data_IF_161146442586
#
_entry.id   IF_161146442586
#
_cell.length_a   1.000
_cell.length_b   1.000
_cell.length_c   1.000
_cell.angle_alpha   90.00
_cell.angle_beta   90.00
_cell.angle_gamma   90.00
#
_symmetry.space_group_name_H-M   'P 1'
#
loop_
_entity.id
_entity.type
_entity.pdbx_description
1 polymer ?
#
# COMPACT_ATOMS: atom_id res chain seq x y z
N UNK A 1 -16.86 -7.24 -6.19
CA UNK A 1 -17.76 -6.37 -5.62
C UNK A 1 -18.62 -6.59 -5.53
N UNK A 2 -19.51 -6.63 -3.95
CA UNK A 2 -20.64 -6.85 -3.45
C UNK A 2 -21.40 -5.73 -3.56
N UNK A 3 -20.71 -4.20 -3.62
CA UNK A 3 -21.66 -2.80 -3.69
C UNK A 3 -22.45 -2.92 -5.10
N UNK A 4 -23.71 -3.18 -5.10
CA UNK A 4 -24.53 -3.04 -6.18
C UNK A 4 -24.58 -1.85 -6.89
N UNK A 5 -24.48 -0.70 -6.31
CA UNK A 5 -24.69 0.36 -6.59
C UNK A 5 -23.67 0.83 -7.67
N UNK A 6 -22.26 0.88 -6.77
CA UNK A 6 -20.83 0.70 -7.47
C UNK A 6 -20.81 -0.09 -8.76
N UNK A 7 -20.84 -1.47 -8.59
CA UNK A 7 -21.03 -2.31 -9.50
C UNK A 7 -21.96 -1.94 -10.92
N UNK A 8 -22.99 -1.03 -10.85
CA UNK A 8 -23.99 -0.80 -11.97
C UNK A 8 -23.09 0.57 -12.58
N UNK A 9 -22.27 1.51 -11.81
CA UNK A 9 -21.56 2.46 -12.46
C UNK A 9 -20.62 2.03 -13.41
N UNK A 10 -19.58 1.13 -12.62
CA UNK A 10 -18.68 0.16 -13.15
C UNK A 10 -18.77 -0.93 -13.16
N UNK A 11 -19.54 -1.67 -14.04
CA UNK A 11 -19.18 -3.24 -14.27
C UNK A 11 -18.18 -3.70 -14.29
N UNK A 12 -17.35 -2.93 -14.85
CA UNK A 12 -15.65 -3.81 -14.67
C UNK A 12 -14.63 -2.54 -14.47
N UNK A 13 -14.04 -3.24 -13.21
CA UNK A 13 -13.22 -2.14 -12.41
C UNK A 13 -11.58 -2.12 -13.26
N UNK A 14 -11.64 -3.05 -13.58
CA UNK A 14 -9.80 -3.17 -14.57
C UNK A 14 -9.91 -2.76 -15.67
N UNK A 15 -11.59 -2.65 -16.37
CA UNK A 15 -11.32 -2.17 -17.52
C UNK A 15 -11.39 -0.65 -17.17
N UNK A 16 -12.03 0.10 -16.29
CA UNK A 16 -11.95 1.45 -15.51
C UNK A 16 -10.17 1.91 -15.59
N UNK A 17 -9.57 1.09 -14.77
CA UNK A 17 -8.11 1.23 -14.96
C UNK A 17 -7.65 1.37 -16.06
N UNK A 18 -7.45 0.28 -16.66
CA UNK A 18 -6.96 0.10 -17.71
C UNK A 18 -7.11 1.40 -19.11
N UNK A 19 -8.41 1.91 -18.87
CA UNK A 19 -8.90 3.06 -19.61
C UNK A 19 -8.20 4.49 -19.59
N UNK A 20 -8.23 4.93 -18.17
CA UNK A 20 -7.50 5.70 -17.27
C UNK A 20 -5.83 5.99 -17.15
N UNK A 21 -5.57 4.47 -17.40
CA UNK A 21 -3.53 4.92 -17.87
C UNK A 21 -3.29 4.83 -18.94
N UNK A 22 -4.57 4.34 -20.47
CA UNK A 22 -3.93 4.67 -21.64
C UNK A 22 -4.52 6.22 -21.63
N UNK A 23 -5.39 6.80 -21.49
CA UNK A 23 -5.61 8.13 -21.57
C UNK A 23 -5.00 8.99 -20.76
N UNK A 24 -4.13 8.93 -19.75
CA UNK A 24 -2.83 9.61 -18.83
C UNK A 24 -1.81 9.22 -19.65
N UNK A 25 -1.42 7.97 -20.43
CA UNK A 25 -0.16 7.95 -21.14
C UNK A 25 -0.19 8.50 -22.54
N UNK A 26 -1.47 8.91 -23.25
CA UNK A 26 -2.08 9.64 -24.37
C UNK A 26 -1.68 11.38 -24.11
N UNK A 27 -2.32 11.28 -22.91
CA UNK A 27 -2.07 12.47 -22.45
C UNK A 27 -2.34 13.07 -21.07
N UNK A 28 -1.16 13.25 -20.34
CA UNK A 28 -1.13 12.99 -19.49
C UNK A 28 -1.26 14.82 -18.64
N UNK A 29 -1.78 14.76 -17.23
CA UNK A 29 -2.81 15.99 -17.19
C UNK A 29 -1.37 16.66 -16.07
N UNK A 30 -1.52 18.34 -16.02
CA UNK A 30 -0.63 19.08 -15.32
C UNK A 30 -1.71 19.20 -14.51
N UNK A 31 -1.52 19.03 -13.03
CA UNK A 31 -1.98 19.60 -11.80
C UNK A 31 -1.04 20.31 -11.37
N UNK A 32 -1.77 21.66 -10.63
CA UNK A 32 -1.22 22.41 -9.78
C UNK A 32 -1.13 22.23 -8.38
N UNK A 33 0.25 21.46 -7.37
CA UNK A 33 -0.02 21.83 -6.24
C UNK A 33 0.72 22.67 -5.35
N UNK A 34 0.89 22.61 -3.90
CA UNK A 34 1.58 23.37 -3.16
C UNK A 34 2.79 22.25 -2.37
N UNK A 35 3.92 22.71 -2.93
CA UNK A 35 5.56 21.99 -2.85
C UNK A 35 5.37 21.95 -1.19
N UNK A 36 5.17 20.63 -0.48
CA UNK A 36 5.07 20.59 0.61
C UNK A 36 6.42 21.73 1.63
N UNK A 37 7.43 21.78 0.72
CA UNK A 37 8.81 22.11 1.50
C UNK A 37 8.18 23.75 1.34
N UNK A 38 8.77 24.42 0.55
CA UNK A 38 8.63 25.79 0.28
C UNK A 38 7.31 26.27 0.24
N UNK A 39 6.08 25.37 -0.01
CA UNK A 39 4.69 26.33 -0.10
C UNK A 39 4.41 26.71 -1.33
N UNK A 40 5.02 26.96 -2.04
CA UNK A 40 5.05 27.65 -3.22
C UNK A 40 3.78 26.68 -3.86
N UNK A 41 3.51 27.23 -5.21
CA UNK A 41 3.06 26.24 -6.30
C UNK A 41 3.83 26.17 -7.26
N UNK A 42 3.45 24.73 -7.87
CA UNK A 42 4.07 23.71 -8.31
C UNK A 42 3.56 23.16 -9.20
N UNK A 43 3.75 23.02 -10.86
CA UNK A 43 2.46 22.28 -11.47
C UNK A 43 3.90 20.67 -11.47
N UNK A 44 2.70 19.75 -11.67
CA UNK A 44 3.20 18.61 -11.33
C UNK A 44 2.30 17.81 -12.86
N UNK A 45 3.42 17.06 -13.28
CA UNK A 45 2.69 16.00 -14.79
C UNK A 45 2.35 14.81 -14.48
N UNK A 46 1.53 14.38 -14.56
CA UNK A 46 0.97 13.02 -13.95
C UNK A 46 0.72 12.59 -15.42
N UNK A 47 1.37 11.11 -15.83
CA UNK A 47 0.98 10.17 -16.50
C UNK A 47 0.62 8.63 -15.61
N UNK A 48 0.64 7.79 -16.23
CA UNK A 48 0.73 6.38 -16.01
C UNK A 48 1.14 5.90 -14.37
N UNK A 49 2.63 6.43 -14.97
CA UNK A 49 3.79 6.26 -13.77
C UNK A 49 3.00 7.24 -12.83
N UNK A 50 2.61 8.44 -12.51
CA UNK A 50 2.08 9.30 -11.47
C UNK A 50 1.07 9.03 -11.01
N UNK A 51 -0.01 8.58 -11.38
CA UNK A 51 -1.24 7.90 -11.25
C UNK A 51 -0.88 6.16 -10.12
N UNK A 52 -0.26 5.60 -10.68
CA UNK A 52 -0.10 4.28 -10.10
C UNK A 52 0.96 4.46 -9.36
N UNK A 53 1.98 5.58 -8.87
CA UNK A 53 2.88 5.66 -7.61
C UNK A 53 1.86 6.46 -6.63
N UNK A 54 0.65 7.59 -6.93
CA UNK A 54 -0.39 7.72 -6.14
C UNK A 54 -0.97 6.31 -5.19
N UNK A 55 -1.79 5.92 -6.42
CA UNK A 55 -2.42 4.11 -5.85
C UNK A 55 -2.16 3.61 -4.55
N UNK A 56 -0.14 3.32 -5.34
CA UNK A 56 0.34 2.07 -3.99
C UNK A 56 0.27 2.65 -3.02
N UNK A 57 -0.11 4.04 -2.64
CA UNK A 57 0.70 4.82 -1.20
C UNK A 57 -0.98 4.65 -0.57
N UNK A 58 -1.99 4.72 -1.37
CA UNK A 58 -3.14 4.58 -0.65
C UNK A 58 -3.97 3.42 -1.23
N UNK A 59 -3.78 2.55 -1.88
CA UNK A 59 -4.23 0.86 -1.91
C UNK A 59 -4.14 0.02 -0.72
N UNK A 60 -3.13 0.53 0.61
CA UNK A 60 -3.08 0.00 1.56
C UNK A 60 -3.60 0.57 2.98
N UNK A 61 -4.26 1.60 2.78
CA UNK A 61 -5.44 2.13 3.66
C UNK A 61 -6.68 1.77 3.45
N UNK A 62 -7.50 1.24 4.37
CA UNK A 62 -8.85 0.98 4.66
C UNK A 62 -9.61 2.36 4.43
N UNK A 63 -8.77 3.36 5.06
CA UNK A 63 -9.67 4.80 4.81
C UNK A 63 -9.56 5.27 3.13
N UNK A 64 -8.72 5.31 2.84
CA UNK A 64 -8.43 5.61 1.53
C UNK A 64 -9.04 4.52 0.33
N UNK A 65 -9.27 3.45 0.54
CA UNK A 65 -9.63 2.49 -0.53
C UNK A 65 -10.99 2.83 -0.81
N UNK A 66 -11.83 3.07 -0.57
CA UNK A 66 -13.30 2.96 -0.37
C UNK A 66 -13.54 4.37 -1.57
N UNK A 67 -12.03 5.35 -2.44
CA UNK A 67 -12.53 6.34 -2.30
C UNK A 67 -11.86 6.00 -3.99
N UNK A 68 -11.35 5.23 -3.95
CA UNK A 68 -10.31 5.13 -5.09
C UNK A 68 -10.88 4.86 -6.56
N UNK A 69 -12.50 3.69 -6.31
CA UNK A 69 -13.03 3.83 -8.09
C UNK A 69 -13.80 5.73 -8.14
N UNK A 70 -14.08 6.09 -7.07
CA UNK A 70 -14.43 7.48 -7.50
C UNK A 70 -13.19 8.25 -8.25
N UNK A 71 -12.04 8.34 -7.83
CA UNK A 71 -11.06 8.99 -8.35
C UNK A 71 -10.95 8.48 -9.70
N UNK A 72 -10.82 7.08 -9.86
CA UNK A 72 -10.43 6.73 -11.71
C UNK A 72 -11.54 7.00 -12.54
N UNK A 73 -13.14 7.01 -11.69
CA UNK A 73 -14.34 7.68 -12.53
C UNK A 73 -14.27 8.92 -12.65
N UNK A 74 -13.75 9.88 -12.09
CA UNK A 74 -13.90 11.34 -12.27
C UNK A 74 -12.70 11.90 -13.55
N UNK A 75 -11.22 11.00 -13.38
CA UNK A 75 -10.26 10.93 -14.15
C UNK A 75 -10.88 10.63 -15.33
N UNK A 76 -11.35 9.32 -15.47
CA UNK A 76 -12.04 8.43 -17.13
C UNK A 76 -12.80 10.11 -17.82
N UNK A 77 -13.54 10.84 -16.66
CA UNK A 77 -14.50 11.80 -17.55
C UNK A 77 -14.04 13.15 -17.11
N UNK A 78 -13.18 13.14 -16.82
CA UNK A 78 -12.13 14.42 -17.48
C UNK A 78 -12.33 15.54 -15.91
N UNK A 79 -12.31 14.91 -14.58
CA UNK A 79 -12.07 15.61 -13.59
C UNK A 79 -11.29 15.85 -12.96
N UNK A 80 -10.53 15.99 -12.68
CA UNK A 80 -9.12 15.66 -12.15
C UNK A 80 -8.66 16.82 -10.97
N UNK A 81 -9.63 17.35 -10.32
CA UNK A 81 -9.86 17.72 -8.84
C UNK A 81 -9.67 17.08 -7.60
N UNK A 82 -10.28 15.29 -7.60
CA UNK A 82 -9.68 14.74 -6.78
C UNK A 82 -7.96 14.11 -7.05
N UNK A 83 -7.93 14.02 -8.50
CA UNK A 83 -6.62 13.74 -9.00
C UNK A 83 -5.22 14.84 -7.96
N UNK A 84 -5.60 15.81 -8.34
CA UNK A 84 -5.14 16.91 -7.82
C UNK A 84 -5.20 17.03 -6.22
N UNK A 85 -6.01 16.27 -5.30
CA UNK A 85 -5.99 16.62 -3.86
C UNK A 85 -5.14 15.27 -3.60
N UNK A 86 -5.07 14.39 -4.33
CA UNK A 86 -3.97 13.29 -3.67
C UNK A 86 -2.35 13.26 -4.47
N UNK A 87 -2.65 13.82 -5.64
CA UNK A 87 -1.13 14.64 -5.77
C UNK A 87 -0.71 14.95 -4.31
N UNK A 88 -1.48 16.05 -4.37
CA UNK A 88 -0.85 17.09 -2.59
C UNK A 88 -0.46 16.35 -1.72
N UNK A 89 -1.38 14.86 -0.97
CA UNK A 89 -1.61 14.46 -0.11
C UNK A 89 -0.18 13.68 -0.44
N UNK A 90 0.53 12.73 -1.57
CA UNK A 90 1.36 11.99 -1.48
C UNK A 90 2.43 12.92 -1.90
N UNK A 91 2.35 14.30 -2.48
CA UNK A 91 3.68 14.59 -3.29
C UNK A 91 4.85 14.82 -1.98
N UNK A 92 4.95 14.33 -1.15
CA UNK A 92 5.91 14.72 0.38
C UNK A 92 6.74 13.31 -0.20
N UNK A 93 6.12 12.68 -0.45
CA UNK A 93 6.61 10.69 -0.59
C UNK A 93 7.60 11.07 -2.14
N UNK A 94 6.96 11.73 -2.48
CA UNK A 94 7.85 11.51 -4.14
C UNK A 94 9.46 12.39 -3.72
N UNK A 95 8.91 14.11 -2.52
CA UNK A 95 10.35 14.78 -3.00
C UNK A 95 11.33 14.36 -1.34
N UNK A 96 10.93 13.71 -0.35
CA UNK A 96 11.44 13.42 0.94
C UNK A 96 11.57 12.05 0.71
N UNK A 97 12.63 11.31 0.55
CA UNK A 97 13.02 10.21 0.26
C UNK A 97 13.91 9.78 1.34
N UNK A 98 13.40 9.41 2.95
CA UNK A 98 14.20 9.05 3.80
C UNK A 98 15.58 8.34 3.72
N UNK A 99 16.37 8.57 3.70
CA UNK A 99 17.58 7.54 3.71
C UNK A 99 17.96 6.93 4.56
N UNK A 100 17.33 6.04 5.97
CA UNK A 100 16.91 5.30 6.37
C UNK A 100 16.27 4.20 6.24
N UNK A 101 15.25 4.55 5.30
CA UNK A 101 14.00 3.75 4.61
C UNK A 101 15.44 3.30 3.29
N UNK A 102 15.61 3.84 2.70
CA UNK A 102 16.57 3.18 1.59
C UNK A 102 17.74 2.27 2.20
N UNK A 103 18.17 2.83 3.00
CA UNK A 103 19.21 1.74 3.64
C UNK A 103 18.49 0.26 3.94
N UNK A 104 17.45 0.20 4.86
CA UNK A 104 16.81 -0.75 5.43
C UNK A 104 16.34 -1.53 4.30
N UNK A 105 15.42 -0.97 3.19
CA UNK A 105 14.91 -1.80 2.22
C UNK A 105 16.29 -2.46 1.47
N UNK A 106 17.45 -1.71 0.97
CA UNK A 106 18.39 -2.66 0.07
C UNK A 106 19.20 -3.43 0.68
N UNK A 107 19.59 -2.86 2.32
CA UNK A 107 20.38 -4.11 2.95
C UNK A 107 18.99 -5.64 3.30
N UNK A 108 17.83 -5.61 3.18
CA UNK A 108 16.98 -6.41 4.03
C UNK A 108 17.10 -7.64 2.61
N UNK A 109 17.12 -6.68 1.31
CA UNK A 109 17.29 -7.24 0.00
C UNK A 109 16.26 -8.44 0.10
N UNK A 110 16.61 -9.37 -1.06
CA UNK A 110 15.34 -10.84 -1.27
C UNK A 110 15.84 -11.88 -1.70
N UNK A 111 15.37 -12.70 -1.79
CA UNK A 111 15.93 -14.08 -2.55
C UNK A 111 15.93 -13.90 -4.07
N UNK A 112 17.10 -14.82 -4.68
CA UNK A 112 17.24 -14.16 -6.06
C UNK A 112 16.15 -15.00 -6.77
N UNK A 113 15.21 -15.91 -6.02
CA UNK A 113 13.59 -16.83 -6.66
C UNK A 113 12.54 -15.23 -6.45
N UNK A 114 12.97 -15.37 -4.90
CA UNK A 114 12.06 -13.67 -4.83
C UNK A 114 12.30 -12.76 -5.90
N UNK A 115 13.33 -12.05 -6.39
CA UNK A 115 13.42 -11.15 -7.26
C UNK A 115 12.78 -11.46 -8.72
N UNK A 116 13.15 -12.94 -9.39
CA UNK A 116 12.60 -13.46 -10.41
C UNK A 116 11.18 -13.00 -10.62
N UNK A 117 10.51 -13.40 -9.55
CA UNK A 117 9.18 -13.37 -9.48
C UNK A 117 8.87 -12.01 -9.37
N UNK A 118 8.59 -11.34 -8.36
CA UNK A 118 8.49 -9.51 -8.60
C UNK A 118 9.05 -9.03 -10.12
N UNK A 119 10.45 -9.57 -10.32
CA UNK A 119 10.59 -9.13 -12.18
C UNK A 119 9.24 -9.41 -13.03
N UNK A 120 9.12 -10.75 -13.22
CA UNK A 120 7.70 -11.56 -13.96
C UNK A 120 6.60 -10.98 -13.47
N UNK A 121 5.87 -10.43 -12.30
CA UNK A 121 4.62 -10.13 -12.06
C UNK A 121 4.93 -8.62 -12.04
N UNK A 122 5.51 -7.63 -12.04
CA UNK A 122 6.13 -6.16 -12.49
C UNK A 122 5.78 -6.31 -14.02
N UNK A 123 6.31 -6.90 -14.76
CA UNK A 123 6.07 -7.35 -16.31
C UNK A 123 4.89 -7.20 -16.72
N UNK A 124 3.92 -8.15 -16.07
CA UNK A 124 2.97 -8.37 -16.22
C UNK A 124 1.34 -7.53 -15.72
N UNK A 125 2.08 -6.83 -14.59
CA UNK A 125 1.23 -5.48 -14.08
C UNK A 125 0.59 -4.13 -14.88
N UNK A 126 -0.39 -4.07 -15.38
CA UNK A 126 -0.56 -2.58 -15.09
C UNK A 126 0.10 -1.63 -14.74
N UNK A 127 0.64 -1.92 -13.12
CA UNK A 127 1.41 -0.74 -12.52
C UNK A 127 2.79 -0.96 -12.78
N UNK A 128 3.43 -1.88 -13.41
CA UNK A 128 5.06 -1.80 -13.89
C UNK A 128 5.60 -2.35 -12.48
N UNK A 129 6.82 -1.90 -11.99
CA UNK A 129 7.68 -1.32 -10.80
C UNK A 129 6.99 -0.62 -10.13
N UNK A 130 6.11 -0.20 -10.04
CA UNK A 130 5.78 1.22 -9.21
C UNK A 130 5.95 1.03 -7.85
N UNK A 131 5.13 -0.33 -7.33
CA UNK A 131 5.55 -0.85 -6.06
C UNK A 131 7.00 -1.07 -5.28
N UNK A 132 7.81 -1.28 -5.94
CA UNK A 132 9.46 -1.48 -5.43
C UNK A 132 10.32 0.22 -5.81
N UNK A 133 9.82 1.22 -6.16
CA UNK A 133 10.07 2.66 -6.75
C UNK A 133 9.83 2.94 -5.30
N UNK A 134 11.28 3.71 -4.93
CA UNK A 134 12.79 3.96 -5.37
C UNK A 134 13.67 3.00 -5.92
N UNK A 135 13.56 1.76 -4.84
CA UNK A 135 14.06 1.07 -4.34
C UNK A 135 15.08 0.74 -5.61
N UNK A 136 14.34 0.03 -6.22
CA UNK A 136 15.11 -0.52 -7.71
C UNK A 136 15.58 0.12 -7.97
N UNK A 137 15.06 1.26 -8.20
CA UNK A 137 16.23 2.53 -9.22
C UNK A 137 17.50 2.82 -8.40
N UNK A 138 17.49 3.21 -7.07
CA UNK A 138 18.69 3.64 -6.01
C UNK A 138 19.65 2.02 -5.94
N UNK A 139 19.13 0.82 -6.33
CA UNK A 139 19.79 -0.19 -5.92
C UNK A 139 21.42 -0.15 -6.60
N UNK A 140 21.95 0.86 -7.47
CA UNK A 140 23.12 1.18 -8.19
C UNK A 140 23.59 2.25 -7.88
N UNK A 141 22.79 3.27 -7.14
CA UNK A 141 23.46 4.33 -7.16
C UNK A 141 23.38 4.87 -5.45
N UNK A 142 23.21 3.66 -4.76
CA UNK A 142 23.36 3.81 -2.93
C UNK A 142 24.90 3.36 -2.86
N UNK A 143 25.35 3.48 -1.95
CA UNK A 143 26.09 3.22 -1.81
C UNK A 143 26.10 2.13 -0.13
N UNK A 144 26.13 1.33 -0.02
CA UNK A 144 25.76 0.31 1.13
C UNK A 144 27.10 -0.27 1.51
N UNK A 145 27.10 -0.24 3.06
CA UNK A 145 27.67 -1.17 3.99
C UNK A 145 27.13 -2.92 3.74
N UNK A 146 28.07 -3.56 3.50
CA UNK A 146 28.04 -4.86 3.68
C UNK A 146 27.49 -5.38 4.86
N UNK A 147 25.94 -6.33 5.12
CA UNK A 147 26.00 -6.46 6.62
C UNK A 147 26.64 -7.72 6.94
N UNK A 148 27.33 -8.06 8.00
CA UNK A 148 27.54 -9.05 8.82
C UNK A 148 27.35 -10.80 8.62
N UNK A 149 26.20 -10.73 8.44
CA UNK A 149 25.12 -12.04 8.02
C UNK A 149 24.05 -11.85 6.69
N UNK A 150 23.66 -13.18 6.20
CA UNK A 150 23.17 -12.91 5.57
C UNK A 150 21.34 -12.17 5.83
N UNK A 151 20.76 -11.63 5.38
CA UNK A 151 19.64 -11.08 6.44
C UNK A 151 18.25 -11.83 5.74
N UNK A 152 18.49 -12.54 4.40
CA UNK A 152 17.64 -13.53 4.00
C UNK A 152 17.51 -15.10 4.11
N UNK A 153 18.30 -15.37 5.02
CA UNK A 153 18.48 -16.56 5.73
C UNK A 153 17.52 -17.05 6.56
N UNK A 154 16.99 -17.63 6.64
CA UNK A 154 15.66 -18.11 7.21
C UNK A 154 16.37 -18.07 9.10
N UNK A 155 15.38 -17.76 9.66
CA UNK A 155 15.49 -17.35 11.30
C UNK A 155 15.09 -18.37 12.02
N UNK A 156 15.94 -19.39 12.80
CA UNK A 156 15.36 -19.93 13.56
C UNK A 156 15.29 -20.05 15.12
N UNK A 157 14.04 -19.87 15.50
CA UNK A 157 13.88 -19.94 16.89
C UNK A 157 12.94 -20.22 17.88
N UNK A 158 12.74 -20.46 18.93
CA UNK A 158 11.78 -21.16 19.86
C UNK A 158 11.23 -19.87 20.57
N UNK A 159 11.80 -19.15 20.44
CA UNK A 159 11.78 -18.18 21.38
C UNK A 159 9.89 -17.58 20.63
N UNK A 160 8.45 -17.52 22.10
CA UNK A 160 7.49 -17.13 21.59
C UNK A 160 7.36 -15.63 21.02
N UNK A 161 6.64 -16.55 19.99
CA UNK A 161 6.55 -15.45 18.95
C UNK A 161 4.68 -14.48 18.31
N UNK A 162 4.45 -13.67 18.53
CA UNK A 162 3.32 -13.19 17.78
C UNK A 162 3.19 -12.42 16.54
N UNK A 163 2.90 -13.17 15.51
CA UNK A 163 3.05 -12.38 14.37
C UNK A 163 1.54 -11.53 14.49
N UNK A 164 1.02 -10.60 13.34
CA UNK A 164 -0.02 -10.14 13.23
C UNK A 164 0.07 -9.10 12.19
N UNK A 165 -0.64 -9.32 11.18
CA UNK A 165 -0.31 -9.48 9.46
C UNK A 165 -2.40 -8.57 9.07
N UNK A 166 -2.60 -8.06 8.36
CA UNK A 166 -3.80 -7.26 7.94
C UNK A 166 -3.62 -8.13 6.61
N UNK A 167 -5.17 -7.56 6.28
CA UNK A 167 -5.26 -8.45 5.14
C UNK A 167 -5.66 -7.80 3.62
N UNK A 168 -5.45 -6.65 4.12
CA UNK A 168 -5.40 -5.52 2.79
C UNK A 168 -3.65 -4.86 2.95
N UNK A 169 -3.12 -5.29 3.04
CA UNK A 169 -1.55 -4.84 3.31
C UNK A 169 -0.76 -5.18 1.69
N UNK A 170 -0.70 -4.85 1.07
CA UNK A 170 0.21 -4.63 -0.34
C UNK A 170 2.03 -4.54 -0.29
N UNK A 171 2.01 -4.08 1.03
CA UNK A 171 3.52 -3.70 1.18
C UNK A 171 4.22 -4.88 2.19
N UNK A 172 3.53 -5.37 2.61
CA UNK A 172 4.08 -7.07 3.70
C UNK A 172 2.64 -7.88 3.99
N UNK A 173 2.52 -8.57 2.69
CA UNK A 173 1.17 -9.78 2.74
C UNK A 173 1.43 -10.36 3.41
N UNK A 174 0.49 -11.34 3.61
CA UNK A 174 -0.05 -12.55 4.74
C UNK A 174 1.07 -13.89 4.36
N UNK A 175 1.36 -13.12 2.89
CA UNK A 175 2.05 -14.79 2.19
C UNK A 175 3.69 -14.74 3.11
N UNK A 176 3.99 -13.35 3.02
CA UNK A 176 5.45 -13.44 3.84
C UNK A 176 5.48 -13.43 4.93
N UNK A 177 5.12 -13.30 5.96
CA UNK A 177 4.60 -14.17 7.14
C UNK A 177 4.51 -15.33 7.50
N UNK A 178 3.50 -16.23 6.54
CA UNK A 178 3.73 -17.63 6.44
C UNK A 178 5.02 -17.62 6.05
N UNK A 179 5.92 -17.31 5.17
CA UNK A 179 7.12 -17.75 4.91
C UNK A 179 8.19 -17.39 6.18
N UNK A 180 7.68 -16.23 6.59
CA UNK A 180 9.27 -16.15 7.68
C UNK A 180 8.54 -16.95 8.78
N UNK A 181 7.46 -17.55 9.50
CA UNK A 181 6.85 -17.95 10.49
C UNK A 181 7.58 -19.39 10.68
N UNK A 182 7.61 -20.36 9.36
CA UNK A 182 8.03 -21.84 9.05
C UNK A 182 9.46 -21.65 10.28
N UNK A 183 10.05 -20.48 10.24
CA UNK A 183 11.40 -20.55 11.41
C UNK A 183 11.15 -20.49 12.86
N UNK A 184 9.97 -20.28 12.54
CA UNK A 184 9.55 -19.86 14.55
C UNK A 184 8.92 -21.33 15.07
N UNK A 185 9.10 -22.18 16.21
CA UNK A 185 8.81 -23.18 16.24
C UNK A 185 7.25 -22.97 17.22
N UNK A 186 7.55 -21.82 18.41
CA UNK A 186 6.27 -20.89 19.12
C UNK A 186 5.85 -19.71 18.56
N UNK A 187 4.99 -20.21 17.20
CA UNK A 187 4.76 -18.96 16.89
C UNK A 187 3.26 -19.17 16.52
N UNK A 188 2.73 -17.99 16.81
CA UNK A 188 0.72 -17.18 16.59
C UNK A 188 1.06 -16.98 15.78
N UNK A 189 0.40 -16.90 14.57
CA UNK A 189 -0.26 -15.64 13.71
C UNK A 189 -1.80 -14.78 13.82
N UNK A 190 -1.87 -14.13 13.54
CA UNK A 190 -2.97 -13.44 13.57
C UNK A 190 -3.60 -12.48 12.67
N UNK A 191 -4.31 -12.64 11.81
CA UNK A 191 -5.29 -11.65 10.22
C UNK A 191 -6.29 -10.86 10.93
N UNK A 192 -6.25 -9.90 10.85
CA UNK A 192 -6.57 -8.82 10.61
C UNK A 192 -7.89 -8.56 9.82
N UNK A 193 -8.97 -8.64 9.74
CA UNK A 193 -9.49 -8.56 8.19
C UNK A 193 -10.40 -6.97 8.12
N UNK A 194 -10.15 -6.74 7.16
CA UNK A 194 -10.72 -5.30 6.69
C UNK A 194 -9.93 -4.17 6.98
N UNK A 195 -8.38 -4.70 6.89
CA UNK A 195 -7.17 -3.63 7.91
C UNK A 195 -6.34 -3.78 6.81
N UNK A 196 -5.68 -2.25 6.49
CA UNK A 196 -4.16 -1.71 6.04
C UNK A 196 -3.68 -2.14 6.28
N UNK A 197 -1.84 -1.23 5.64
CA UNK A 197 -0.41 -1.47 6.24
C UNK A 197 -0.49 -1.74 7.95
N UNK A 198 -1.31 -0.58 8.41
CA UNK A 198 -0.54 0.01 9.62
C UNK A 198 -1.51 -0.25 11.19
N UNK A 199 -3.02 -0.56 10.13
CA UNK A 199 -4.41 -0.82 10.94
C UNK A 199 -4.75 -1.67 11.68
N UNK A 200 -3.99 -3.08 11.87
CA UNK A 200 -4.17 -4.03 13.02
C UNK A 200 -3.70 -3.49 14.35
N UNK A 201 -3.19 -2.44 14.90
CA UNK A 201 -3.06 -1.57 15.83
C UNK A 201 -4.26 -0.53 16.33
N UNK A 202 -4.86 -0.35 15.63
CA UNK A 202 -6.58 0.36 15.45
C UNK A 202 -7.27 -0.50 16.26
N UNK A 203 -7.47 -1.83 15.84
CA UNK A 203 -8.19 -3.11 16.23
C UNK A 203 -7.81 -3.45 18.06
N UNK A 204 -9.04 -2.61 18.50
CA UNK A 204 -8.87 -2.65 20.16
C UNK A 204 -8.77 -4.29 20.54
N UNK A 205 -9.54 -5.64 19.96
CA UNK A 205 -9.38 -6.99 20.07
C UNK A 205 -8.08 -7.15 20.17
N UNK A 206 -7.12 -6.56 19.37
CA UNK A 206 -5.85 -6.93 19.06
C UNK A 206 -4.77 -6.04 20.39
N UNK A 207 -5.18 -5.01 20.28
CA UNK A 207 -4.38 -3.86 21.12
C UNK A 207 -4.61 -4.24 22.63
N UNK A 208 -6.16 -4.27 23.16
CA UNK A 208 -5.99 -3.73 24.36
C UNK A 208 -6.37 -5.06 25.39
N UNK A 209 -6.71 -6.68 24.65
CA UNK A 209 -6.95 -7.97 24.59
C UNK A 209 -5.49 -9.12 24.89
N UNK A 210 -5.13 -9.15 23.20
CA UNK A 210 -4.41 -10.27 22.61
C UNK A 210 -3.06 -9.69 22.81
N UNK A 211 -2.50 -8.81 22.93
CA UNK A 211 -1.25 -8.51 22.98
C UNK A 211 -0.76 -8.73 24.49
N UNK A 212 -1.88 -7.80 25.02
CA UNK A 212 -1.45 -8.21 26.73
C UNK A 212 -1.61 -9.84 27.03
N UNK A 213 -2.40 -10.47 26.80
CA UNK A 213 -2.46 -11.70 26.50
C UNK A 213 -1.12 -12.81 26.40
N UNK A 214 -0.91 -12.38 25.33
CA UNK A 214 0.46 -12.96 24.74
C UNK A 214 1.33 -12.40 25.74
N UNK A 215 1.38 -11.11 25.77
CA UNK A 215 2.77 -10.72 26.89
C UNK A 215 2.85 -11.43 28.25
N UNK A 216 1.58 -11.81 28.97
CA UNK A 216 1.32 -12.35 30.09
C UNK A 216 1.28 -13.56 29.95
N UNK A 217 1.29 -14.38 28.73
CA UNK A 217 1.43 -16.00 28.69
C UNK A 217 -0.16 -16.43 28.91
N UNK A 218 -0.93 -15.94 28.64
CA UNK A 218 -1.97 -16.54 29.21
C UNK A 218 -2.39 -16.65 27.08
N UNK A 219 -3.31 -17.95 27.52
CA UNK A 219 -3.50 -18.66 26.13
C UNK A 219 -4.98 -17.98 25.39
N UNK A 220 -4.21 -17.85 23.94
CA UNK A 220 -4.71 -16.96 22.57
C UNK A 220 -5.59 -18.06 21.72
N UNK A 221 -7.19 -17.92 21.59
CA UNK A 221 -7.76 -18.92 21.03
C UNK A 221 -8.15 -18.15 20.05
N UNK A 222 -7.80 -16.61 19.60
CA UNK A 222 -8.43 -16.21 18.07
C UNK A 222 -7.00 -15.85 17.24
N UNK A 223 -7.56 -16.42 16.29
CA UNK A 223 -6.66 -16.42 14.77
C UNK A 223 -6.98 -15.49 14.00
N UNK A 224 -8.56 -14.87 14.16
CA UNK A 224 -9.09 -13.55 13.16
C UNK A 224 -9.45 -12.48 14.10
N UNK A 225 -9.40 -11.41 13.77
CA UNK A 225 -9.66 -10.01 14.06
C UNK A 225 -10.79 -9.68 13.08
N UNK A 226 -11.20 -8.43 13.13
CA UNK A 226 -12.53 -7.84 11.70
C UNK A 226 -12.25 -6.42 12.60
N UNK A 227 -11.75 -5.73 11.10
CA UNK A 227 -12.31 -4.26 11.59
C UNK A 227 -13.68 -4.31 10.62
N UNK A 228 -14.05 -2.80 11.23
CA UNK A 228 -15.64 -2.77 10.46
C UNK A 228 -15.65 -2.77 8.76
N UNK A 229 -16.44 -2.99 7.87
CA UNK A 229 -16.47 -3.68 6.46
C UNK A 229 -16.25 -2.31 5.47
N UNK A 230 -15.20 -2.09 4.90
CA UNK A 230 -15.01 -1.07 3.99
C UNK A 230 -16.53 -0.49 3.27
N UNK A 231 -16.58 0.18 3.36
CA UNK A 231 -17.86 0.88 2.43
C UNK A 231 -17.68 1.93 1.57
N UNK A 232 -17.45 1.45 -0.03
CA UNK A 232 -16.90 2.78 -1.12
C UNK A 232 -18.07 3.99 -1.32
N UNK A 233 -17.42 4.94 -1.28
CA UNK A 233 -18.18 6.27 -1.25
C UNK A 233 -18.93 6.12 -2.79
N UNK A 234 -20.40 6.78 -3.42
CA UNK A 234 -20.81 7.18 -4.90
C UNK A 234 -20.21 7.78 -5.47
N UNK A 235 -20.06 7.15 -6.49
CA UNK A 235 -19.28 8.15 -7.66
C UNK A 235 -19.95 9.35 -7.69
N UNK A 236 -21.56 10.17 -7.40
CA UNK A 236 -21.63 11.35 -7.37
C UNK A 236 -21.49 12.38 -6.54
N UNK A 237 -21.35 13.32 -6.54
CA UNK A 237 -21.07 14.39 -5.64
C UNK A 237 -20.01 15.29 -5.81
N UNK A 238 -19.69 16.77 -5.28
CA UNK A 238 -18.89 17.82 -6.02
C UNK A 238 -17.73 17.00 -5.89
N UNK A 239 -16.72 16.77 -6.66
CA UNK A 239 -15.77 16.42 -6.44
C UNK A 239 -14.87 17.28 -5.85
N UNK A 240 -13.55 17.04 -5.29
CA UNK A 240 -12.65 18.11 -4.88
C UNK A 240 -12.32 18.24 -3.22
N UNK A 241 -13.05 16.97 -2.43
CA UNK A 241 -12.58 16.76 -0.88
C UNK A 241 -12.63 15.72 -0.84
N UNK A 242 -11.88 14.91 -0.16
CA UNK A 242 -11.49 13.74 0.52
C UNK A 242 -13.04 13.65 1.34
N UNK A 243 -13.81 12.33 1.67
CA UNK A 243 -15.12 12.33 2.72
C UNK A 243 -14.59 12.56 4.20
N UNK A 244 -13.63 12.52 4.53
CA UNK A 244 -13.03 12.82 5.99
C UNK A 244 -12.47 13.64 6.46
N UNK A 245 -12.55 15.11 5.40
CA UNK A 245 -12.24 16.49 5.27
C UNK A 245 -13.49 17.12 5.57
N UNK A 246 -14.10 16.64 6.58
CA UNK A 246 -15.01 18.02 6.87
C UNK A 246 -15.19 19.24 7.34
#
# INVERSE_FOLDING_TARGET
AKDSLLSKQIPDFEVLVSRVMKKLEQTPVTVTIKNPLTQKDMNLKIGPFGLAFILRLDIDDANDIPVIPRLLYTIDNGDYSMLTWFAQKRMVYGLALPGDGINRQLASGASMERWALIKAEAEASTYNNVVNFPFSAAKNAWVQNELSFDPTAPLLTNIPTLFITVDLDCRTPVEQVEETKKGFENALHIIVENAGHEQAMWNAKIFDETIPAFLSGREINTVKAHNPEIKFITLEGKSGRHPSLK
#
